data_IF_052849804107
#
_entry.id   IF_052849804107
#
_cell.length_a   1.000
_cell.length_b   1.000
_cell.length_c   1.000
_cell.angle_alpha   90.00
_cell.angle_beta   90.00
_cell.angle_gamma   90.00
#
_symmetry.space_group_name_H-M   'P 1'
#
loop_
_entity.id
_entity.type
_entity.pdbx_description
1 polymer ?
#
# COMPACT_ATOMS: atom_id res chain seq x y z
N UNK A 1 -2.70 25.43 -5.65
CA UNK A 1 -2.39 24.04 -5.74
C UNK A 1 -3.56 23.22 -6.40
N UNK A 2 -3.78 22.74 -7.34
CA UNK A 2 -5.17 22.26 -7.53
C UNK A 2 -4.37 20.49 -7.14
N UNK A 3 -3.82 20.24 -6.74
CA UNK A 3 -2.96 18.76 -6.53
C UNK A 3 -4.13 18.96 -4.81
N UNK A 4 -3.30 20.08 -4.00
CA UNK A 4 -4.48 20.00 -2.14
C UNK A 4 -5.85 20.43 -2.76
N UNK A 5 -6.49 20.77 -3.21
CA UNK A 5 -7.68 20.54 -3.51
C UNK A 5 -8.42 19.60 -3.81
N UNK A 6 -7.98 19.07 -4.27
CA UNK A 6 -8.33 17.56 -5.30
C UNK A 6 -7.93 16.65 -3.88
N UNK A 7 -6.89 16.70 -3.56
CA UNK A 7 -6.51 15.62 -1.97
C UNK A 7 -7.74 16.27 -0.88
N UNK A 8 -7.71 17.38 -0.59
CA UNK A 8 -9.16 17.87 0.20
C UNK A 8 -10.32 17.12 0.17
N UNK A 9 -10.95 17.18 -1.25
CA UNK A 9 -12.11 16.41 -1.14
C UNK A 9 -12.01 14.74 -1.06
N UNK A 10 -11.12 14.31 -1.79
CA UNK A 10 -10.96 12.71 -1.59
C UNK A 10 -10.83 12.19 -0.08
N UNK A 11 -9.85 13.59 0.95
CA UNK A 11 -9.64 13.23 2.31
C UNK A 11 -11.07 13.01 3.04
N UNK A 12 -11.77 14.60 2.82
CA UNK A 12 -13.76 14.27 3.39
C UNK A 12 -14.14 12.94 2.98
N UNK A 13 -13.95 12.93 1.64
CA UNK A 13 -14.69 11.32 1.25
C UNK A 13 -14.32 10.03 2.44
N UNK A 14 -13.15 9.95 2.03
CA UNK A 14 -12.14 8.96 3.31
C UNK A 14 -12.94 8.84 4.47
N UNK A 15 -12.90 9.85 4.89
CA UNK A 15 -13.14 10.38 6.15
C UNK A 15 -14.83 9.98 6.39
N UNK A 16 -15.69 9.98 5.45
CA UNK A 16 -16.99 10.21 5.48
C UNK A 16 -17.62 8.59 5.34
N UNK A 17 -17.17 7.58 4.00
CA UNK A 17 -17.50 6.54 3.59
C UNK A 17 -16.49 5.78 3.35
N UNK A 18 -15.78 4.98 3.92
CA UNK A 18 -14.74 4.07 2.60
C UNK A 18 -15.87 2.79 2.49
N UNK A 19 -15.63 1.97 1.69
CA UNK A 19 -15.75 0.41 0.99
C UNK A 19 -15.72 -0.60 1.90
N UNK A 20 -15.89 -1.64 2.86
CA UNK A 20 -15.90 -3.13 3.67
C UNK A 20 -14.66 -3.27 3.64
N UNK A 21 -13.56 -2.98 4.35
CA UNK A 21 -12.59 -3.27 4.53
C UNK A 21 -10.81 -2.65 4.31
N UNK A 22 -11.91 -1.36 3.98
CA UNK A 22 -10.29 -0.29 3.58
C UNK A 22 -10.74 0.74 4.33
N UNK A 23 -9.48 1.38 5.40
CA UNK A 23 -9.65 2.47 6.47
C UNK A 23 -8.34 3.30 6.33
N UNK A 24 -8.62 4.17 6.57
CA UNK A 24 -7.39 5.64 6.36
C UNK A 24 -6.73 5.60 8.03
N UNK A 25 -5.77 5.33 7.78
CA UNK A 25 -5.07 5.28 9.04
C UNK A 25 -4.17 6.48 8.91
N UNK A 26 -3.77 6.88 8.46
CA UNK A 26 -2.67 8.42 8.30
C UNK A 26 -2.90 9.24 7.13
N UNK A 27 -3.45 10.31 7.36
CA UNK A 27 -3.26 11.39 6.42
C UNK A 27 -3.17 13.14 6.77
N UNK A 28 -2.18 12.96 7.38
CA UNK A 28 -1.64 14.60 8.36
C UNK A 28 -1.41 15.23 7.60
N UNK A 29 -1.05 15.35 6.17
CA UNK A 29 -0.64 15.46 4.89
C UNK A 29 -1.06 15.72 3.84
N UNK A 30 -0.95 16.05 2.65
CA UNK A 30 -1.36 16.15 1.31
C UNK A 30 -0.02 15.49 0.86
N UNK A 31 1.11 14.94 1.32
CA UNK A 31 2.04 14.22 0.60
C UNK A 31 2.17 13.31 0.92
N UNK A 32 2.00 12.45 1.99
CA UNK A 32 1.89 10.62 2.41
C UNK A 32 0.89 10.31 3.19
N UNK A 33 -0.10 9.31 2.50
CA UNK A 33 -1.36 8.63 3.07
C UNK A 33 -0.81 7.33 3.61
N UNK A 34 -1.79 6.55 4.37
CA UNK A 34 -1.74 5.24 4.68
C UNK A 34 -3.03 4.67 5.02
N UNK A 35 -3.05 3.74 4.26
CA UNK A 35 -4.69 2.79 4.34
C UNK A 35 -4.55 1.36 4.66
N UNK A 36 -5.37 1.01 5.24
CA UNK A 36 -5.17 -0.49 5.43
C UNK A 36 -6.47 -0.85 4.32
N UNK A 37 -6.22 -2.30 3.81
CA UNK A 37 -7.12 -2.77 3.35
C UNK A 37 -7.16 -4.36 3.75
N UNK A 38 -8.30 -5.12 4.10
CA UNK A 38 -8.37 -6.14 4.56
C UNK A 38 -9.33 -7.17 3.28
N UNK A 39 -8.77 -8.47 3.36
CA UNK A 39 -9.56 -9.54 2.51
C UNK A 39 -10.52 -10.34 3.24
N UNK A 40 -11.40 -9.80 2.74
CA UNK A 40 -13.15 -9.69 3.51
C UNK A 40 -13.78 -11.35 2.79
N UNK A 41 -13.31 -11.84 1.97
CA UNK A 41 -13.42 -13.39 1.34
C UNK A 41 -12.97 -14.40 1.45
N UNK A 42 -13.26 -15.12 1.57
CA UNK A 42 -12.76 -16.79 1.59
C UNK A 42 -11.65 -17.44 1.14
N UNK A 43 -10.72 -16.35 0.59
CA UNK A 43 -9.48 -16.72 -0.22
C UNK A 43 -8.63 -16.92 0.71
N UNK A 44 -8.11 -18.54 0.79
CA UNK A 44 -7.29 -18.94 1.68
C UNK A 44 -5.59 -18.58 1.90
N UNK A 45 -5.52 -17.78 0.95
CA UNK A 45 -4.42 -17.15 1.18
C UNK A 45 -4.26 -15.90 1.76
N UNK A 46 -5.12 -14.95 1.95
CA UNK A 46 -5.60 -13.82 2.91
C UNK A 46 -6.45 -13.62 3.30
N UNK A 47 -7.55 -14.44 4.07
CA UNK A 47 -8.69 -14.36 4.58
C UNK A 47 -8.43 -13.83 5.83
N UNK A 48 -8.66 -12.66 6.08
CA UNK A 48 -8.99 -11.61 7.10
C UNK A 48 -7.41 -11.18 7.64
N UNK A 49 -6.77 -11.39 6.82
CA UNK A 49 -5.28 -10.25 7.04
C UNK A 49 -5.63 -9.01 6.49
N UNK A 50 -5.03 -8.20 6.97
CA UNK A 50 -4.79 -6.68 6.97
C UNK A 50 -3.25 -6.20 5.98
N UNK A 51 -3.34 -5.56 5.19
CA UNK A 51 -2.25 -4.89 4.41
C UNK A 51 -1.93 -3.63 5.10
N UNK A 52 -0.97 -2.97 4.87
CA UNK A 52 -1.13 -1.41 4.40
C UNK A 52 -0.32 -1.12 3.21
N UNK A 53 -1.11 -0.03 2.64
CA UNK A 53 -0.66 0.64 2.02
C UNK A 53 -0.14 2.25 2.12
N UNK A 54 1.26 2.72 1.84
CA UNK A 54 1.88 3.91 1.22
C UNK A 54 1.10 4.81 0.20
N UNK A 55 0.42 6.06 0.32
CA UNK A 55 0.26 6.68 -1.01
C UNK A 55 0.48 7.92 -0.76
N UNK A 56 1.67 8.12 -1.76
CA UNK A 56 2.62 9.37 -1.85
C UNK A 56 2.39 9.76 -2.97
N UNK A 57 2.32 11.43 -2.79
CA UNK A 57 1.66 12.23 -3.92
C UNK A 57 2.22 13.30 -4.46
N UNK A 58 2.71 13.65 -5.72
CA UNK A 58 3.79 14.92 -5.77
C UNK A 58 2.58 16.03 -6.54
N UNK A 59 2.93 17.30 -6.74
CA UNK A 59 2.43 18.68 -7.28
C UNK A 59 1.20 18.42 -8.45
N UNK A 60 1.62 17.06 -9.52
CA UNK A 60 0.98 16.81 -10.44
C UNK A 60 -0.25 16.15 -10.17
N UNK A 61 -0.35 15.70 -8.91
CA UNK A 61 -1.74 14.65 -8.12
C UNK A 61 -3.01 15.58 -8.98
N UNK A 62 -3.86 15.14 -9.48
CA UNK A 62 -3.80 13.74 -9.80
C UNK A 62 -4.17 13.70 -11.83
N UNK A 63 -3.03 14.31 -11.94
CA UNK A 63 -2.45 14.36 -13.67
C UNK A 63 -1.43 13.25 -13.57
N UNK A 64 -1.01 13.04 -12.80
CA UNK A 64 0.18 11.66 -12.44
C UNK A 64 -0.16 10.94 -11.43
N UNK A 65 -0.17 10.02 -11.57
CA UNK A 65 -0.55 9.30 -10.26
C UNK A 65 0.40 9.07 -9.11
N UNK A 66 0.01 8.60 -8.37
CA UNK A 66 0.54 8.53 -6.53
C UNK A 66 1.14 7.70 -6.60
N UNK A 67 2.60 7.38 -6.26
CA UNK A 67 3.44 5.96 -5.99
C UNK A 67 2.64 5.57 -4.47
N UNK A 68 2.31 4.77 -4.64
CA UNK A 68 1.80 3.53 -4.06
C UNK A 68 2.31 2.08 -3.73
N UNK A 69 2.95 1.84 -2.55
CA UNK A 69 3.33 0.54 -2.29
C UNK A 69 2.63 -0.09 -1.14
N UNK A 70 2.56 -1.10 -0.36
CA UNK A 70 2.67 -2.16 0.25
C UNK A 70 3.52 -1.54 1.39
N UNK A 71 3.31 -1.68 2.86
CA UNK A 71 4.48 -1.31 3.95
C UNK A 71 4.30 -2.30 4.83
N UNK A 72 5.52 -3.29 5.36
CA UNK A 72 5.80 -3.79 6.25
C UNK A 72 5.42 -3.32 7.96
N UNK A 73 4.25 -3.19 8.40
CA UNK A 73 4.04 -2.80 9.66
C UNK A 73 4.72 -3.76 10.85
N UNK A 74 5.93 -4.04 11.69
CA UNK A 74 6.22 -4.56 12.35
C UNK A 74 4.92 -4.89 13.61
N UNK A 75 5.01 -6.07 14.09
CA UNK A 75 3.78 -6.21 15.64
C UNK A 75 4.13 -5.05 16.25
N UNK A 76 3.91 -4.27 16.80
CA UNK A 76 4.85 -3.32 17.65
C UNK A 76 4.44 -3.95 19.17
N UNK A 77 5.40 -4.60 19.32
CA UNK A 77 5.39 -4.68 20.90
C UNK A 77 5.21 -3.58 21.80
N UNK A 78 3.46 -3.97 22.30
CA UNK A 78 2.87 -2.99 22.73
C UNK A 78 3.63 -2.28 24.37
N UNK A 79 3.91 -1.19 24.79
CA UNK A 79 4.55 -0.64 25.68
C UNK A 79 4.01 -1.62 26.85
N UNK A 80 4.51 -2.56 27.49
CA UNK A 80 4.34 -3.17 28.72
C UNK A 80 3.65 -2.07 29.79
N UNK A 81 2.80 -1.68 30.03
CA UNK A 81 2.23 -0.49 31.14
C UNK A 81 1.53 -2.03 31.93
N UNK A 82 1.68 -2.55 32.92
CA UNK A 82 1.83 -3.56 33.76
C UNK A 82 0.58 -2.49 34.84
N UNK A 83 -0.80 -2.42 34.33
CA UNK A 83 -2.05 -2.08 35.28
C UNK A 83 -3.08 -2.19 34.42
N UNK A 84 -4.36 -3.64 34.69
CA UNK A 84 -5.24 -3.35 35.03
C UNK A 84 -6.08 -5.01 34.90
N UNK A 85 -6.36 -5.68 35.59
CA UNK A 85 -6.73 -7.18 35.42
C UNK A 85 -7.75 -7.12 34.88
N UNK A 86 -7.75 -7.98 33.78
CA UNK A 86 -8.55 -8.98 32.93
C UNK A 86 -10.26 -8.30 33.46
N UNK A 87 -10.92 -8.22 32.43
CA UNK A 87 -12.16 -8.35 31.51
C UNK A 87 -12.30 -9.42 30.46
N UNK A 88 -12.92 -10.25 30.57
CA UNK A 88 -12.65 -11.84 29.90
C UNK A 88 -13.94 -11.71 28.91
N UNK A 89 -14.72 -10.99 28.01
CA UNK A 89 -15.71 -10.53 27.84
C UNK A 89 -16.01 -10.17 26.37
N UNK A 90 -15.07 -9.87 25.90
CA UNK A 90 -14.74 -9.20 24.49
C UNK A 90 -13.81 -9.97 23.45
N UNK A 91 -14.40 -10.75 22.50
CA UNK A 91 -13.71 -11.65 21.51
C UNK A 91 -13.13 -11.05 20.00
N UNK A 92 -12.83 -9.66 20.37
CA UNK A 92 -13.09 -8.48 18.81
C UNK A 92 -12.16 -8.02 18.90
N UNK A 93 -10.95 -7.80 19.94
CA UNK A 93 -9.76 -7.45 19.97
C UNK A 93 -8.15 -7.82 19.31
N UNK A 94 -8.53 -9.32 18.94
CA UNK A 94 -7.20 -9.79 18.10
C UNK A 94 -6.93 -9.51 17.35
N UNK A 95 -6.75 -8.28 16.66
CA UNK A 95 -6.17 -8.03 15.14
C UNK A 95 -4.99 -8.54 15.49
N UNK A 96 -4.25 -9.14 14.13
CA UNK A 96 -2.86 -9.24 14.03
C UNK A 96 -2.23 -7.89 14.30
N UNK A 97 -1.26 -7.49 15.35
CA UNK A 97 -0.60 -6.89 15.22
C UNK A 97 0.38 -6.00 14.19
N UNK A 98 1.04 -6.97 13.65
CA UNK A 98 2.17 -6.93 12.08
C UNK A 98 0.83 -7.22 11.01
N UNK A 99 1.69 -6.12 9.53
CA UNK A 99 0.99 -5.94 8.57
C UNK A 99 2.13 -6.12 7.93
N UNK A 100 2.58 -7.60 7.21
CA UNK A 100 3.42 -8.37 6.44
C UNK A 100 2.78 -7.49 4.98
N UNK A 101 3.79 -7.72 3.71
CA UNK A 101 3.71 -7.24 2.27
C UNK A 101 2.91 -8.56 1.92
N UNK A 102 1.73 -8.49 0.98
CA UNK A 102 1.38 -9.65 0.49
C UNK A 102 2.14 -10.59 -0.09
N UNK A 103 2.17 -11.86 -0.52
CA UNK A 103 2.96 -12.61 -1.47
C UNK A 103 2.38 -12.58 -2.97
N UNK A 104 2.10 -12.14 -3.85
CA UNK A 104 1.56 -11.97 -4.65
C UNK A 104 2.60 -12.11 -6.44
N UNK A 105 1.63 -12.68 -7.63
CA UNK A 105 2.31 -12.36 -8.48
C UNK A 105 2.77 -10.91 -9.30
N UNK A 106 2.25 -10.06 -8.79
CA UNK A 106 2.21 -8.51 -9.30
C UNK A 106 2.99 -8.03 -7.87
N UNK A 107 3.41 -8.24 -6.87
CA UNK A 107 3.44 -7.64 -5.61
C UNK A 107 4.92 -8.25 -5.19
N UNK A 108 6.11 -7.14 -5.27
CA UNK A 108 7.63 -7.36 -5.19
C UNK A 108 7.70 -7.40 -3.63
N UNK A 109 8.68 -7.94 -2.80
CA UNK A 109 9.19 -8.52 -1.05
C UNK A 109 9.31 -6.84 -0.39
N UNK A 110 9.58 -6.04 -1.49
CA UNK A 110 10.04 -4.60 -1.13
C UNK A 110 8.31 -3.84 -0.71
N UNK A 111 7.51 -4.78 -1.75
CA UNK A 111 6.24 -3.99 -1.31
C UNK A 111 5.70 -3.28 -2.98
N UNK A 112 6.90 -2.91 -3.31
CA UNK A 112 6.77 -2.37 -4.80
C UNK A 112 5.40 -3.34 -5.79
N UNK A 113 4.60 -2.46 -6.35
CA UNK A 113 3.14 -3.16 -7.08
C UNK A 113 3.91 -2.86 -8.61
N UNK A 114 3.80 -3.98 -9.21
CA UNK A 114 3.82 -4.48 -10.57
C UNK A 114 2.62 -4.48 -11.44
N UNK A 115 1.89 -3.38 -11.59
CA UNK A 115 1.16 -3.07 -11.91
C UNK A 115 0.33 -2.00 -12.95
N UNK A 116 -0.29 -2.07 -14.17
CA UNK A 116 -0.34 -1.13 -14.90
C UNK A 116 -1.47 -0.07 -14.49
N UNK A 117 -2.28 -0.71 -13.50
CA UNK A 117 -3.21 0.67 -12.79
C UNK A 117 -2.57 1.84 -12.53
N UNK A 118 -1.41 1.99 -12.30
CA UNK A 118 -0.63 3.09 -11.70
C UNK A 118 0.62 4.05 -12.83
N UNK A 119 0.32 2.14 -13.75
CA UNK A 119 1.47 2.96 -14.92
C UNK A 119 0.85 4.15 -15.82
N UNK A 120 1.34 4.75 -17.12
CA UNK A 120 0.85 5.52 -17.76
C UNK A 120 -0.40 5.59 -18.94
N UNK A 121 -0.57 3.94 -18.97
CA UNK A 121 -1.67 3.28 -19.51
C UNK A 121 -2.58 2.97 -18.80
N UNK A 122 -2.50 2.45 -17.66
CA UNK A 122 -4.04 2.18 -16.73
C UNK A 122 -4.50 3.13 -15.95
N UNK A 123 -3.29 4.35 -15.50
CA UNK A 123 -3.49 5.94 -14.95
C UNK A 123 -4.32 6.92 -15.35
N UNK A 124 -5.89 7.12 -14.84
CA UNK A 124 -6.39 8.67 -15.34
C UNK A 124 -6.85 9.34 -14.32
N UNK A 125 -6.74 10.52 -14.23
CA UNK A 125 -6.69 11.73 -13.26
C UNK A 125 -8.70 11.29 -12.78
N UNK A 126 -9.31 10.45 -13.19
CA UNK A 126 -10.80 10.26 -12.36
C UNK A 126 -10.94 9.38 -11.27
N UNK A 127 -9.41 8.82 -11.54
CA UNK A 127 -9.02 7.59 -10.19
C UNK A 127 -8.94 8.63 -8.94
N UNK A 128 -9.10 7.62 -7.86
CA UNK A 128 -9.13 8.33 -6.43
C UNK A 128 -8.71 7.21 -5.42
N UNK A 129 -7.89 7.58 -4.63
CA UNK A 129 -6.95 6.78 -3.79
C UNK A 129 -8.01 5.43 -3.56
N UNK A 130 -9.81 6.05 -3.26
CA UNK A 130 -10.67 4.72 -2.49
C UNK A 130 -10.85 3.98 -4.08
N UNK A 131 -10.51 4.53 -5.13
CA UNK A 131 -10.70 3.16 -6.34
C UNK A 131 -9.50 2.68 -6.43
N UNK A 132 -8.35 3.24 -6.46
CA UNK A 132 -7.15 2.32 -6.29
C UNK A 132 -7.16 1.43 -4.72
N UNK A 133 -7.41 2.01 -3.81
CA UNK A 133 -7.81 0.67 -2.63
C UNK A 133 -8.47 -0.68 -3.03
N UNK A 134 -10.08 -0.11 -3.97
CA UNK A 134 -10.82 -1.33 -4.57
C UNK A 134 -10.47 -2.25 -5.37
N UNK A 135 -9.50 -1.44 -6.16
CA UNK A 135 -8.82 -2.69 -6.96
C UNK A 135 -7.52 -3.23 -6.56
N UNK A 136 -6.95 -3.04 -5.81
CA UNK A 136 -5.70 -3.84 -4.98
C UNK A 136 -6.31 -4.53 -4.00
N UNK A 137 -7.40 -3.99 -3.21
CA UNK A 137 -8.32 -5.18 -2.74
C UNK A 137 -9.21 -6.57 -3.69
N UNK A 138 -9.33 -6.18 -4.98
CA UNK A 138 -10.09 -6.55 -5.62
C UNK A 138 -9.34 -8.18 -6.39
N UNK A 139 -8.08 -7.46 -6.68
CA UNK A 139 -6.62 -8.01 -7.44
C UNK A 139 -6.67 -9.23 -6.41
N UNK A 140 -5.86 -8.85 -4.92
CA UNK A 140 -5.90 -9.58 -3.35
C UNK A 140 -6.59 -10.96 -3.74
N UNK A 141 -8.31 -10.32 -3.53
CA UNK A 141 -9.34 -12.02 -3.69
C UNK A 141 -9.24 -12.61 -4.52
N UNK A 142 -8.93 -11.91 -5.71
CA UNK A 142 -8.80 -13.10 -7.11
C UNK A 142 -7.70 -13.78 -6.67
N UNK A 143 -6.87 -13.61 -6.17
CA UNK A 143 -5.59 -14.32 -6.29
C UNK A 143 -5.28 -16.12 -5.43
N UNK A 144 -4.79 -16.75 -6.30
CA UNK A 144 -5.10 -18.39 -6.23
C UNK A 144 -3.67 -18.82 -5.99
N UNK A 145 -2.57 -17.80 -5.80
CA UNK A 145 -1.63 -18.37 -6.59
C UNK A 145 -0.29 -17.13 -5.11
N UNK A 146 0.28 -18.47 -4.43
CA UNK A 146 1.27 -17.83 -3.30
C UNK A 146 2.81 -17.75 -3.85
N UNK A 147 3.10 -16.95 -4.86
CA UNK A 147 3.88 -16.53 -5.57
C UNK A 147 4.48 -15.19 -5.67
N UNK A 148 5.52 -15.04 -5.85
CA UNK A 148 6.26 -14.01 -6.17
C UNK A 148 6.33 -13.24 -7.59
N UNK A 149 6.76 -11.66 -8.19
CA UNK A 149 6.71 -11.51 -9.44
C UNK A 149 8.70 -11.90 -9.92
N UNK A 150 8.47 -12.62 -11.24
CA UNK A 150 9.73 -12.96 -11.92
C UNK A 150 10.89 -12.05 -11.40
N UNK A 151 12.01 -12.45 -10.90
CA UNK A 151 13.12 -11.27 -10.77
C UNK A 151 13.03 -10.68 -9.35
N UNK A 152 11.99 -10.95 -8.40
CA UNK A 152 11.80 -10.38 -7.66
C UNK A 152 13.05 -9.76 -6.01
N UNK A 153 13.96 -10.44 -6.63
CA UNK A 153 15.39 -10.68 -5.98
C UNK A 153 16.23 -9.73 -6.86
N UNK A 154 16.17 -9.59 -7.80
CA UNK A 154 16.94 -9.12 -8.76
C UNK A 154 17.04 -7.66 -8.93
N UNK A 155 15.14 -7.80 -8.51
CA UNK A 155 14.75 -5.97 -8.80
C UNK A 155 14.90 -5.72 -7.59
N UNK A 156 14.37 -6.12 -6.47
CA UNK A 156 14.71 -5.38 -4.98
C UNK A 156 15.88 -5.38 -5.02
N UNK A 157 17.09 -6.10 -5.37
CA UNK A 157 19.19 -6.00 -5.10
C UNK A 157 18.97 -4.46 -5.91
N UNK A 158 18.57 -4.67 -6.99
CA UNK A 158 18.99 -3.48 -8.31
C UNK A 158 18.20 -2.53 -7.84
N UNK A 159 17.28 -1.99 -6.95
CA UNK A 159 16.80 -1.02 -6.27
C UNK A 159 17.53 -0.63 -4.93
N UNK A 160 18.59 -1.26 -4.55
CA UNK A 160 19.22 -0.89 -3.21
C UNK A 160 17.97 -1.35 -2.06
N UNK A 161 18.78 -1.84 -1.36
CA UNK A 161 18.16 -2.38 -0.09
C UNK A 161 17.46 -1.23 0.59
N UNK A 162 16.19 -0.58 0.33
CA UNK A 162 15.29 0.13 1.27
C UNK A 162 14.73 -0.74 2.34
N UNK A 163 15.51 -0.87 3.63
CA UNK A 163 15.06 -2.49 4.51
C UNK A 163 13.93 -2.68 4.68
N UNK A 164 13.47 -3.74 6.19
CA UNK A 164 12.28 -3.79 6.71
C UNK A 164 11.20 -2.86 6.94
N UNK A 165 11.48 -1.65 7.28
CA UNK A 165 11.05 -0.46 7.45
C UNK A 165 10.57 0.68 6.21
N UNK A 166 10.86 0.29 5.22
CA UNK A 166 10.35 0.08 4.13
C UNK A 166 10.02 1.86 3.30
N UNK A 167 11.00 2.79 2.55
CA UNK A 167 10.49 4.15 1.97
C UNK A 167 10.87 5.12 3.15
N UNK A 168 11.57 4.82 4.20
CA UNK A 168 11.63 5.95 4.81
C UNK A 168 12.83 7.24 3.91
N UNK A 169 13.72 6.90 3.36
CA UNK A 169 14.81 7.31 2.17
C UNK A 169 14.56 8.41 1.38
N UNK A 170 13.38 8.78 1.27
CA UNK A 170 13.01 10.04 0.84
C UNK A 170 12.98 11.72 1.90
N UNK A 171 13.53 11.34 3.04
CA UNK A 171 13.52 12.32 4.00
C UNK A 171 15.09 13.06 3.94
N UNK A 172 15.62 12.82 2.61
CA UNK A 172 17.13 13.54 2.71
C UNK A 172 17.96 13.64 1.34
N UNK A 173 16.91 14.24 0.68
CA UNK A 173 17.81 14.84 -0.88
C UNK A 173 18.71 14.16 -1.26
N UNK A 174 19.00 12.98 -1.64
CA UNK A 174 19.77 12.54 -2.35
C UNK A 174 19.49 11.91 -3.70
N UNK A 175 19.42 12.17 -4.82
CA UNK A 175 19.21 11.32 -6.38
C UNK A 175 19.47 9.90 -6.29
N UNK A 176 18.37 9.65 -5.72
CA UNK A 176 17.38 8.39 -5.93
C UNK A 176 16.50 7.86 -6.91
N UNK A 177 16.40 7.43 -7.77
CA UNK A 177 15.91 7.14 -8.64
C UNK A 177 14.40 6.66 -7.70
N UNK A 178 13.06 7.51 -8.26
CA UNK A 178 11.69 7.44 -8.07
C UNK A 178 11.49 5.98 -8.28
N UNK A 179 9.63 5.59 -7.67
CA UNK A 179 9.02 4.18 -8.36
C UNK A 179 8.81 4.84 -10.20
N UNK A 180 8.69 5.76 -10.36
CA UNK A 180 8.86 6.25 -11.89
C UNK A 180 10.26 6.26 -13.00
N UNK A 181 11.41 6.05 -12.10
CA UNK A 181 12.13 5.94 -12.93
C UNK A 181 12.91 4.67 -12.85
N UNK A 182 11.70 3.44 -12.42
CA UNK A 182 11.92 2.02 -12.45
C UNK A 182 11.40 1.36 -13.31
N UNK A 183 12.19 0.56 -14.56
CA UNK A 183 11.79 -0.46 -15.50
C UNK A 183 11.28 -1.36 -14.90
N UNK A 184 10.01 -1.52 -14.80
CA UNK A 184 9.57 -3.04 -14.58
C UNK A 184 9.50 -3.80 -15.69
N UNK A 185 9.17 -5.29 -15.03
CA UNK A 185 10.01 -6.56 -16.00
C UNK A 185 9.17 -6.49 -17.02
N UNK A 186 8.30 -6.07 -16.90
CA UNK A 186 7.01 -5.52 -18.47
C UNK A 186 7.18 -4.59 -18.74
N UNK A 187 8.18 -3.50 -18.50
CA UNK A 187 8.28 -2.14 -19.93
C UNK A 187 9.43 -3.37 -20.95
N UNK A 188 9.68 -3.88 -20.88
CA UNK A 188 10.56 -4.76 -21.54
C UNK A 188 9.70 -5.47 -23.04
N UNK A 189 8.36 -4.58 -23.26
CA UNK A 189 7.68 -5.18 -24.57
C UNK A 189 8.47 -4.48 -25.38
N UNK A 190 9.31 -5.75 -26.22
CA UNK A 190 10.17 -5.84 -27.12
C UNK A 190 8.63 -5.55 -28.36
N UNK A 191 8.57 -4.63 -28.83
CA UNK A 191 7.45 -4.58 -30.19
C UNK A 191 8.14 -3.52 -31.18
#
# INVERSE_FOLDING_TARGET
MFAAKRLGKELAKAKQKLPPGIELIKADDFHEWQMDIRVLDDNPLYKGQIFRLSFIFNNQYPIEAPEVCFIHVPPSQQPSSPSNPIDLTDPASSQPTGRPIPIHPHIYSNGIICLDLLGTAGWSPVQSVESVCMSLQSMLTGNSKNERPQGDEQFCQSMGVRGPDGWTGWRGGGHGRGLKDVRFAYDDDTV
#
